data_IF_311940700078
#
_entry.id   IF_311940700078
#
_cell.length_a   1.000
_cell.length_b   1.000
_cell.length_c   1.000
_cell.angle_alpha   90.00
_cell.angle_beta   90.00
_cell.angle_gamma   90.00
#
_symmetry.space_group_name_H-M   'P 1'
#
loop_
_entity.id
_entity.type
_entity.pdbx_description
1 polymer ?
#
# COMPACT_ATOMS: atom_id res chain seq x y z
N UNK A 1 -21.16 35.29 5.63
CA UNK A 1 -20.51 34.18 7.05
C UNK A 1 -19.80 32.93 5.82
N UNK A 2 -20.39 32.21 5.11
CA UNK A 2 -19.71 31.23 3.90
C UNK A 2 -18.45 31.57 2.52
N UNK A 3 -18.19 32.99 2.80
CA UNK A 3 -17.37 32.80 1.84
C UNK A 3 -15.65 33.05 1.92
N UNK A 4 -15.05 33.54 3.24
CA UNK A 4 -14.17 33.00 4.23
C UNK A 4 -13.50 31.49 4.48
N UNK A 5 -14.87 30.77 4.72
CA UNK A 5 -14.72 29.14 4.63
C UNK A 5 -14.27 28.37 3.60
N UNK A 6 -14.71 28.99 2.50
CA UNK A 6 -14.94 28.48 0.91
C UNK A 6 -13.63 28.68 0.40
N UNK A 7 -13.39 29.75 0.53
CA UNK A 7 -11.92 30.44 0.17
C UNK A 7 -10.68 29.75 1.04
N UNK A 8 -10.97 29.68 1.92
CA UNK A 8 -10.10 28.45 2.94
C UNK A 8 -10.21 26.96 2.30
N UNK A 9 -11.04 26.56 2.09
CA UNK A 9 -11.41 25.64 1.35
C UNK A 9 -10.63 24.70 0.30
N UNK A 10 -10.92 26.26 -0.64
CA UNK A 10 -9.97 25.95 -2.08
C UNK A 10 -8.48 26.11 -1.65
N UNK A 11 -8.01 27.03 -0.84
CA UNK A 11 -6.81 27.25 -0.65
C UNK A 11 -6.01 25.95 0.12
N UNK A 12 -6.75 25.11 1.00
CA UNK A 12 -6.47 24.04 1.56
C UNK A 12 -6.14 22.95 0.19
N UNK A 13 -7.07 23.42 -0.14
CA UNK A 13 -7.09 21.98 -2.06
C UNK A 13 -6.17 22.38 -2.84
N UNK A 14 -6.05 23.35 -2.90
CA UNK A 14 -4.46 24.04 -3.82
C UNK A 14 -3.25 23.25 -3.16
N UNK A 15 -3.40 23.83 -1.99
CA UNK A 15 -1.80 23.41 -1.34
C UNK A 15 -1.78 21.91 -1.11
N UNK A 16 -2.59 21.16 -0.42
CA UNK A 16 -2.15 19.67 -0.28
C UNK A 16 -2.58 18.82 -1.65
N UNK A 17 -3.10 19.06 -2.37
CA UNK A 17 -3.47 18.16 -3.90
C UNK A 17 -2.45 18.45 -4.54
N UNK A 18 -1.31 17.16 -3.78
CA UNK A 18 0.20 16.60 -4.66
C UNK A 18 -0.33 16.74 -6.20
N UNK A 19 -1.01 16.04 -6.71
CA UNK A 19 -1.77 15.26 -7.77
C UNK A 19 -1.57 16.56 -9.17
N UNK A 20 -2.39 17.53 -8.41
CA UNK A 20 -2.26 18.83 -8.99
C UNK A 20 -1.18 19.39 -9.47
N UNK A 21 -0.18 19.34 -8.25
CA UNK A 21 1.10 20.13 -8.53
C UNK A 21 2.44 19.30 -8.98
N UNK A 22 2.27 18.31 -9.26
CA UNK A 22 3.13 17.24 -9.91
C UNK A 22 2.32 16.64 -11.35
N UNK A 23 2.59 17.22 -12.58
CA UNK A 23 2.25 16.99 -14.07
C UNK A 23 2.32 15.76 -14.40
N UNK A 24 3.73 15.13 -13.83
CA UNK A 24 4.24 13.82 -14.23
C UNK A 24 3.66 12.89 -13.64
N UNK A 25 2.98 13.09 -12.50
CA UNK A 25 2.49 11.94 -11.37
C UNK A 25 1.78 10.79 -12.03
N UNK A 26 1.39 11.23 -13.42
CA UNK A 26 0.70 9.71 -13.84
C UNK A 26 1.44 8.97 -14.39
N UNK A 27 2.20 9.55 -15.12
CA UNK A 27 3.90 8.63 -15.84
C UNK A 27 4.32 7.74 -14.73
N UNK A 28 4.93 8.28 -13.27
CA UNK A 28 5.31 7.75 -12.16
C UNK A 28 4.29 6.79 -12.01
N UNK A 29 3.19 6.54 -11.83
CA UNK A 29 2.27 6.04 -11.06
C UNK A 29 2.37 4.80 -11.71
N UNK A 30 2.12 4.87 -13.56
CA UNK A 30 2.11 3.77 -14.76
C UNK A 30 3.19 3.10 -14.52
N UNK A 31 4.50 3.61 -13.94
CA UNK A 31 5.66 3.01 -13.80
C UNK A 31 5.80 1.67 -12.46
N UNK A 32 4.91 2.91 -11.85
CA UNK A 32 5.17 1.60 -10.60
C UNK A 32 4.36 0.63 -10.78
N UNK A 33 3.14 0.66 -11.41
CA UNK A 33 2.78 -0.37 -11.75
C UNK A 33 2.97 -1.50 -12.59
N UNK A 34 4.02 -1.12 -13.68
CA UNK A 34 4.31 -2.07 -14.85
C UNK A 34 5.50 -2.39 -14.22
N UNK A 35 6.26 -1.95 -13.35
CA UNK A 35 7.78 -2.53 -12.14
C UNK A 35 7.45 -3.29 -11.71
N UNK A 36 5.75 -3.21 -10.66
CA UNK A 36 5.37 -4.18 -9.74
C UNK A 36 5.00 -5.14 -10.55
N UNK A 37 4.25 -5.17 -11.31
CA UNK A 37 3.47 -6.21 -12.44
C UNK A 37 4.45 -7.20 -12.81
N UNK A 38 6.09 -6.24 -13.00
CA UNK A 38 6.75 -7.10 -13.79
C UNK A 38 7.47 -8.33 -12.23
N UNK A 39 7.95 -7.54 -11.21
CA UNK A 39 8.28 -8.07 -9.80
C UNK A 39 7.32 -9.17 -9.54
N UNK A 40 5.77 -9.00 -9.70
CA UNK A 40 5.03 -10.52 -9.36
C UNK A 40 4.99 -11.39 -10.28
N UNK A 41 5.40 -11.09 -11.34
CA UNK A 41 6.25 -12.71 -12.31
C UNK A 41 6.97 -12.97 -11.85
N UNK A 42 8.34 -12.38 -11.81
CA UNK A 42 9.43 -12.93 -11.67
C UNK A 42 10.43 -13.14 -10.33
N UNK A 43 9.35 -12.37 -9.16
CA UNK A 43 9.52 -13.05 -7.62
C UNK A 43 9.09 -14.06 -6.83
N UNK A 44 9.21 -15.00 -6.40
CA UNK A 44 8.45 -16.03 -6.32
C UNK A 44 7.70 -15.30 -4.81
N UNK A 45 6.70 -15.77 -4.62
CA UNK A 45 6.07 -14.96 -3.80
C UNK A 45 4.62 -15.57 -3.75
N UNK A 46 3.77 -15.42 -2.59
CA UNK A 46 2.42 -15.46 -1.96
C UNK A 46 1.50 -14.39 -2.41
N UNK A 47 0.79 -14.45 -3.58
CA UNK A 47 0.35 -13.08 -3.71
C UNK A 47 -1.70 -13.31 -3.34
N UNK A 48 -2.16 -12.35 -2.98
CA UNK A 48 -3.67 -12.04 -2.60
C UNK A 48 -4.08 -13.20 -1.13
N UNK A 49 -3.02 -13.14 -0.69
CA UNK A 49 -3.18 -14.08 0.82
C UNK A 49 -4.27 -12.97 1.58
N UNK A 50 -5.40 -14.13 1.62
CA UNK A 50 -6.72 -13.16 3.17
C UNK A 50 -5.74 -12.85 4.42
N UNK A 51 -6.38 -11.71 5.01
CA UNK A 51 -5.76 -11.61 6.15
C UNK A 51 -7.00 -11.12 6.82
N UNK A 52 -7.98 -10.72 6.46
CA UNK A 52 -9.22 -10.38 6.82
C UNK A 52 -10.59 -10.78 5.73
N UNK A 53 -11.69 -10.04 6.41
CA UNK A 53 -13.03 -10.65 5.82
C UNK A 53 -12.98 -10.43 4.03
N UNK A 54 -12.91 -9.07 4.00
CA UNK A 54 -13.19 -7.82 3.04
C UNK A 54 -12.47 -8.41 2.04
N UNK A 55 -12.94 -8.11 0.58
CA UNK A 55 -12.09 -8.77 -0.54
C UNK A 55 -10.49 -7.97 -0.52
N UNK A 56 -10.76 -6.59 -0.14
CA UNK A 56 -9.24 -5.66 -0.01
C UNK A 56 -8.77 -5.95 1.04
N UNK A 57 -8.76 -7.03 2.48
CA UNK A 57 -7.91 -7.44 3.14
C UNK A 57 -7.57 -8.65 3.16
N UNK A 58 -6.28 -8.34 2.00
CA UNK A 58 -5.57 -9.36 1.42
C UNK A 58 -3.56 -8.94 1.46
N UNK A 59 -3.26 -9.51 1.79
CA UNK A 59 -1.49 -9.47 1.24
C UNK A 59 -0.70 -9.85 0.32
N UNK A 60 0.02 -9.79 0.00
CA UNK A 60 1.30 -10.07 -0.88
C UNK A 60 2.26 -10.55 -0.22
N UNK A 61 2.89 -11.67 0.26
CA UNK A 61 4.35 -11.82 0.84
C UNK A 61 5.10 -12.59 -0.40
N UNK A 62 6.72 -11.67 -0.26
CA UNK A 62 8.08 -12.23 -1.19
C UNK A 62 8.49 -12.70 0.29
N UNK A 63 8.71 -14.23 0.27
CA UNK A 63 9.35 -14.66 1.43
C UNK A 63 10.69 -14.78 0.97
N UNK A 64 11.33 -14.37 2.82
CA UNK A 64 13.19 -14.49 2.53
C UNK A 64 13.40 -15.97 2.34
N UNK A 65 14.95 -15.90 1.74
CA UNK A 65 15.50 -17.01 1.39
C UNK A 65 15.56 -18.43 2.68
N UNK A 66 15.78 -17.46 3.84
CA UNK A 66 16.34 -17.89 5.16
C UNK A 66 15.51 -17.99 6.26
N UNK A 67 15.46 -18.70 7.31
CA UNK A 67 14.45 -18.86 8.30
C UNK A 67 14.90 -17.49 9.11
N UNK A 68 14.47 -17.07 9.74
CA UNK A 68 14.82 -15.71 10.90
C UNK A 68 15.17 -14.54 10.09
N UNK A 69 14.49 -14.54 9.38
CA UNK A 69 14.67 -13.24 8.87
C UNK A 69 13.74 -12.34 8.67
N UNK A 70 14.49 -10.73 9.16
CA UNK A 70 13.40 -9.56 9.34
C UNK A 70 12.76 -9.72 8.16
N UNK A 71 11.37 -9.32 9.06
CA UNK A 71 9.97 -8.99 8.08
C UNK A 71 9.88 -7.57 8.03
N UNK A 72 10.10 -7.34 6.55
CA UNK A 72 9.42 -5.88 6.14
C UNK A 72 7.90 -5.50 6.04
N UNK A 73 7.05 -5.14 6.25
CA UNK A 73 5.75 -4.63 6.02
C UNK A 73 5.36 -3.38 5.64
N UNK A 74 5.30 -3.25 4.61
CA UNK A 74 5.11 -1.82 3.57
C UNK A 74 3.83 -1.34 3.10
N UNK A 75 2.91 -0.49 3.84
CA UNK A 75 1.98 0.06 3.64
C UNK A 75 1.91 1.50 2.28
N UNK A 76 1.06 0.89 1.85
CA UNK A 76 0.72 1.79 0.45
C UNK A 76 0.37 3.07 1.06
N UNK A 77 0.69 3.92 0.20
CA UNK A 77 0.06 5.42 0.41
C UNK A 77 -1.43 5.64 -0.14
N UNK A 78 -1.69 7.11 -0.52
CA UNK A 78 -2.74 7.21 -1.44
C UNK A 78 -3.91 7.90 -0.94
N UNK A 79 -3.73 9.18 0.13
CA UNK A 79 -4.77 9.37 0.98
C UNK A 79 -5.61 8.61 1.51
N UNK A 80 -6.04 7.19 1.70
CA UNK A 80 -6.76 6.88 1.68
C UNK A 80 -7.82 6.05 0.59
N UNK A 81 -8.08 6.57 -0.37
CA UNK A 81 -8.52 6.81 -1.13
C UNK A 81 -8.28 6.62 -2.65
N UNK A 82 -6.77 5.94 -2.90
CA UNK A 82 -6.46 5.30 -4.16
C UNK A 82 -5.28 4.95 -4.13
N UNK A 83 -4.53 3.72 -5.45
CA UNK A 83 -3.78 2.95 -5.65
C UNK A 83 -4.04 1.29 -4.69
N UNK A 84 -3.29 0.66 -4.25
CA UNK A 84 -3.11 -0.84 -4.43
C UNK A 84 -2.10 -0.99 -4.26
N UNK A 85 -1.88 -2.43 -3.19
CA UNK A 85 -0.97 -2.82 -3.02
C UNK A 85 0.19 -3.44 -4.25
N UNK A 86 -1.22 -4.04 -4.91
CA UNK A 86 -0.51 -4.57 -6.60
C UNK A 86 0.74 -3.53 -7.27
N UNK A 87 0.75 -2.00 -7.00
CA UNK A 87 1.03 -1.18 -7.42
C UNK A 87 3.09 -1.11 -6.74
N UNK A 88 3.24 -1.65 -5.77
CA UNK A 88 3.90 -1.80 -4.83
C UNK A 88 4.71 -2.26 -4.71
N UNK A 89 4.61 -4.03 -5.16
CA UNK A 89 5.53 -4.99 -5.29
C UNK A 89 6.92 -4.86 -6.11
N UNK A 90 7.03 -3.08 -7.05
CA UNK A 90 8.64 -2.95 -7.16
C UNK A 90 9.32 -2.72 -5.95
N UNK A 91 8.83 -2.43 -4.79
CA UNK A 91 9.74 -2.45 -3.62
C UNK A 91 10.37 -3.55 -3.24
N UNK A 92 9.70 -4.88 -3.69
CA UNK A 92 10.20 -5.52 -2.61
C UNK A 92 11.84 -6.30 -3.32
N UNK A 93 12.16 -6.24 -4.38
CA UNK A 93 13.66 -7.05 -4.88
C UNK A 93 14.78 -6.27 -3.90
N UNK A 94 14.69 -4.71 -3.63
CA UNK A 94 15.66 -4.04 -3.05
C UNK A 94 15.69 -4.96 -1.53
N UNK A 95 14.77 -5.17 -1.06
CA UNK A 95 14.53 -5.66 0.62
C UNK A 95 14.96 -7.42 0.64
N UNK A 96 14.44 -7.80 -0.60
CA UNK A 96 14.67 -9.15 -0.46
C UNK A 96 15.83 -9.77 -1.10
N UNK A 97 16.97 -8.96 -1.89
CA UNK A 97 18.06 -9.18 -1.97
C UNK A 97 18.78 -8.49 -0.57
N UNK A 98 18.29 -7.60 0.17
CA UNK A 98 18.77 -7.98 1.19
C UNK A 98 18.54 -8.61 2.43
N UNK A 99 18.01 -9.82 2.24
CA UNK A 99 17.64 -11.19 3.24
C UNK A 99 16.20 -10.99 4.18
N UNK A 100 15.59 -9.46 3.87
CA UNK A 100 14.26 -9.99 4.29
C UNK A 100 12.89 -10.39 3.51
N UNK A 101 11.81 -11.09 4.20
CA UNK A 101 10.82 -11.32 3.61
C UNK A 101 9.78 -9.90 3.83
N UNK A 102 9.34 -9.52 2.66
CA UNK A 102 8.90 -8.59 2.34
C UNK A 102 6.82 -8.42 2.37
N UNK A 103 6.33 -8.03 2.86
CA UNK A 103 4.75 -8.32 3.08
C UNK A 103 4.73 -6.58 2.82
N UNK A 104 3.31 -6.89 1.61
CA UNK A 104 2.74 -5.76 1.22
C UNK A 104 1.46 -5.92 1.43
N UNK A 105 0.32 -5.40 2.56
CA UNK A 105 -0.74 -5.60 2.61
C UNK A 105 -1.39 -4.38 2.18
N UNK A 106 -2.81 -4.99 1.87
CA UNK A 106 -3.70 -3.86 1.21
C UNK A 106 -5.28 -3.98 2.13
N UNK A 107 -6.11 -2.11 1.46
CA UNK A 107 -7.33 -2.29 2.44
C UNK A 107 -7.93 -1.41 1.88
N UNK A 108 -9.23 -1.46 2.54
CA UNK A 108 -10.16 -0.77 1.84
C UNK A 108 -10.01 0.63 1.74
N UNK A 109 -10.81 1.06 1.06
CA UNK A 109 -10.55 2.49 0.74
C UNK A 109 -12.09 3.75 0.75
N UNK A 110 -11.75 4.99 1.42
CA UNK A 110 -12.76 6.03 1.42
C UNK A 110 -13.03 6.29 -0.05
N UNK A 111 -14.59 6.59 -0.12
CA UNK A 111 -15.82 6.45 0.93
C UNK A 111 -16.02 5.19 1.81
N UNK A 112 -16.31 4.11 0.45
CA UNK A 112 -16.36 2.82 1.44
C UNK A 112 -16.24 2.64 2.77
N UNK A 113 -15.10 3.08 3.07
CA UNK A 113 -14.99 2.50 4.84
C UNK A 113 -14.22 3.80 5.13
N UNK A 114 -14.02 4.30 6.88
CA UNK A 114 -13.52 5.54 7.31
C UNK A 114 -12.46 4.89 7.30
N UNK A 115 -11.35 5.92 8.14
CA UNK A 115 -9.95 6.03 8.35
C UNK A 115 -9.68 5.26 9.48
N UNK A 116 -10.82 5.21 10.29
CA UNK A 116 -10.18 4.40 11.78
C UNK A 116 -10.72 2.88 11.25
N UNK A 117 -11.14 2.58 10.53
CA UNK A 117 -11.62 1.06 9.66
C UNK A 117 -10.61 0.87 9.06
N UNK A 118 -9.78 1.54 8.55
CA UNK A 118 -8.79 0.84 7.74
C UNK A 118 -7.24 1.21 8.45
N UNK A 119 -7.61 2.11 9.73
CA UNK A 119 -6.47 1.81 10.62
C UNK A 119 -6.02 0.19 11.74
N UNK A 120 -7.83 -0.27 11.50
CA UNK A 120 -8.07 -1.65 12.50
C UNK A 120 -7.76 -2.56 11.16
N UNK A 121 -7.91 -2.01 10.19
CA UNK A 121 -7.48 -3.62 9.05
C UNK A 121 -5.97 -3.66 8.98
N UNK A 122 -5.32 -2.61 9.13
CA UNK A 122 -3.52 -3.06 9.08
C UNK A 122 -3.71 -3.19 10.19
N UNK A 123 -3.95 -3.17 11.87
CA UNK A 123 -3.36 -3.90 12.71
C UNK A 123 -3.67 -5.23 12.10
N UNK A 124 -5.18 -5.44 12.29
CA UNK A 124 -5.53 -7.01 11.84
C UNK A 124 -4.40 -7.48 11.24
N UNK A 125 -3.90 -7.24 9.60
CA UNK A 125 -2.78 -7.35 8.74
C UNK A 125 -1.40 -7.77 9.40
N UNK A 126 -1.11 -6.90 10.31
CA UNK A 126 0.02 -6.89 11.55
C UNK A 126 0.00 -7.95 12.16
N UNK A 127 -1.05 -8.60 13.12
CA UNK A 127 -1.52 -9.40 13.85
C UNK A 127 -1.27 -10.56 12.87
N UNK A 128 -2.28 -10.92 11.39
CA UNK A 128 -1.89 -12.02 11.04
C UNK A 128 -0.51 -11.98 10.45
N UNK A 129 0.44 -11.02 10.34
CA UNK A 129 1.84 -11.59 9.61
C UNK A 129 2.39 -12.14 10.97
N UNK A 130 2.50 -11.57 12.48
CA UNK A 130 3.24 -11.92 13.33
C UNK A 130 2.80 -13.41 13.43
N UNK A 131 1.78 -14.05 13.09
CA UNK A 131 0.94 -14.99 13.85
C UNK A 131 1.45 -16.28 12.42
N UNK A 132 1.81 -16.11 11.50
CA UNK A 132 1.65 -16.42 9.82
C UNK A 132 2.63 -16.92 9.42
N UNK A 133 3.85 -15.59 10.25
CA UNK A 133 5.06 -15.42 9.02
C UNK A 133 5.91 -15.36 10.56
N UNK A 134 6.85 -16.67 10.32
CA UNK A 134 8.22 -16.95 11.74
C UNK A 134 9.01 -17.94 11.10
#
# INVERSE_FOLDING_TARGET
MNDDAARHGEWLDHMYNNRARVPEHPAALARWAADSAAVRRALPGHLDVRCGKRKKEALDIFPAQRRDAPVLVFVHGGYWQALDKSDHSFLAPAFHDAGACVVVPNYALCPAVSVVDITLQMVQALVWVWRNIG
#
